data_IF_961327032946
#
_entry.id   IF_961327032946
#
_cell.length_a   1.000
_cell.length_b   1.000
_cell.length_c   1.000
_cell.angle_alpha   90.00
_cell.angle_beta   90.00
_cell.angle_gamma   90.00
#
_symmetry.space_group_name_H-M   'P 1'
#
loop_
_entity.id
_entity.type
_entity.pdbx_description
1 polymer ?
#
# COMPACT_ATOMS: atom_id res chain seq x y z
N UNK A 1 -12.69 13.99 2.92
CA UNK A 1 -13.62 13.84 2.05
C UNK A 1 -13.74 12.48 0.85
N UNK A 2 -14.60 12.10 0.86
CA UNK A 2 -14.75 10.54 -0.09
C UNK A 2 -14.37 10.79 -1.80
N UNK A 3 -14.09 9.60 -1.57
CA UNK A 3 -13.23 10.05 -3.65
C UNK A 3 -14.88 10.54 -4.58
N UNK A 4 -15.79 10.18 -4.16
CA UNK A 4 -17.22 10.71 -4.97
C UNK A 4 -17.43 12.16 -4.44
N UNK A 5 -17.21 12.82 -3.54
CA UNK A 5 -16.92 14.22 -3.23
C UNK A 5 -16.69 15.06 -3.99
N UNK A 6 -15.11 14.68 -4.41
CA UNK A 6 -13.86 15.01 -5.21
C UNK A 6 -14.28 15.42 -6.62
N UNK A 7 -15.06 13.54 -7.01
CA UNK A 7 -15.17 13.60 -8.27
C UNK A 7 -16.31 14.60 -8.44
N UNK A 8 -17.41 14.57 -7.71
CA UNK A 8 -18.96 15.81 -7.91
C UNK A 8 -17.92 17.32 -7.95
N UNK A 9 -17.39 17.47 -7.35
CA UNK A 9 -16.83 18.80 -7.36
C UNK A 9 -15.56 19.33 -8.63
N UNK A 10 -15.29 18.07 -8.95
CA UNK A 10 -14.59 18.22 -10.67
C UNK A 10 -15.49 18.45 -11.30
N UNK A 11 -16.33 17.56 -11.39
CA UNK A 11 -17.82 17.51 -12.63
C UNK A 11 -18.47 18.68 -12.43
N UNK A 12 -19.08 19.29 -11.12
CA UNK A 12 -18.95 21.20 -10.37
C UNK A 12 -18.46 21.83 -11.68
N UNK A 13 -17.04 21.73 -11.79
CA UNK A 13 -15.76 22.76 -12.18
C UNK A 13 -15.18 23.92 -10.79
N UNK A 14 -16.28 23.38 -9.55
CA UNK A 14 -15.45 23.89 -8.80
C UNK A 14 -13.86 23.77 -8.32
N UNK A 15 -13.41 22.30 -8.63
CA UNK A 15 -11.77 22.07 -8.51
C UNK A 15 -11.12 21.92 -9.86
N UNK A 16 -9.78 22.28 -9.90
CA UNK A 16 -9.47 22.05 -11.53
C UNK A 16 -8.82 20.34 -11.45
N UNK A 17 -8.50 20.25 -12.69
CA UNK A 17 -8.04 18.52 -12.89
C UNK A 17 -6.67 18.37 -12.39
N UNK A 18 -5.95 19.14 -12.16
CA UNK A 18 -4.68 18.98 -11.47
C UNK A 18 -4.94 19.31 -9.68
N UNK A 19 -5.87 19.68 -9.20
CA UNK A 19 -5.51 19.35 -7.33
C UNK A 19 -6.63 18.18 -7.09
N UNK A 20 -7.99 18.02 -8.30
CA UNK A 20 -8.76 16.35 -8.12
C UNK A 20 -7.58 15.75 -8.27
N UNK A 21 -7.22 15.79 -9.00
CA UNK A 21 -5.82 14.48 -9.16
C UNK A 21 -4.99 14.43 -8.16
N UNK A 22 -4.34 15.41 -7.35
CA UNK A 22 -3.41 15.19 -6.54
C UNK A 22 -4.49 14.80 -5.26
N UNK A 23 -5.74 15.69 -4.47
CA UNK A 23 -6.25 14.79 -3.63
C UNK A 23 -7.06 13.27 -3.53
N UNK A 24 -7.22 12.90 -5.02
CA UNK A 24 -7.47 11.92 -5.39
C UNK A 24 -6.14 10.70 -4.48
N UNK A 25 -5.20 11.36 -5.21
CA UNK A 25 -3.55 10.84 -5.17
C UNK A 25 -2.93 10.90 -3.19
N UNK A 26 -3.69 11.60 -2.52
CA UNK A 26 -3.89 11.68 -1.15
C UNK A 26 -4.88 10.67 -0.45
N UNK A 27 -6.24 10.61 -1.04
CA UNK A 27 -6.91 9.51 -0.66
C UNK A 27 -6.05 8.06 -1.01
N UNK A 28 -6.18 7.90 -1.99
CA UNK A 28 -5.57 6.53 -2.13
C UNK A 28 -3.89 6.52 -1.54
N UNK A 29 -3.25 7.36 -1.07
CA UNK A 29 -2.61 7.22 0.24
C UNK A 29 -3.12 6.61 1.69
N UNK A 30 -4.25 6.82 1.74
CA UNK A 30 -4.68 6.09 2.99
C UNK A 30 -4.93 4.40 3.07
N UNK A 31 -3.94 3.93 3.34
CA UNK A 31 -3.55 2.19 3.38
C UNK A 31 -4.72 2.01 4.38
N UNK A 32 -5.45 0.27 3.93
CA UNK A 32 -6.42 0.15 4.00
C UNK A 32 -5.89 -1.01 4.87
N UNK A 33 -6.59 -2.06 5.45
CA UNK A 33 -6.30 -3.30 6.06
C UNK A 33 -5.52 -4.51 4.98
N UNK A 34 -4.90 -4.88 5.42
CA UNK A 34 -4.03 -6.18 4.62
C UNK A 34 -4.95 -6.75 3.99
N UNK A 35 -5.07 -6.78 2.79
CA UNK A 35 -5.60 -8.19 1.67
C UNK A 35 -5.00 -8.68 0.91
N UNK A 36 -4.90 -10.06 1.04
CA UNK A 36 -4.25 -10.76 -0.65
C UNK A 36 -5.60 -11.23 -1.26
N UNK A 37 -4.72 -11.43 -3.05
CA UNK A 37 -5.88 -11.70 -4.05
C UNK A 37 -4.36 -12.70 -4.62
N UNK A 38 -5.05 -13.59 -5.55
CA UNK A 38 -4.42 -14.31 -6.59
C UNK A 38 -4.21 -13.76 -7.61
N UNK A 39 -3.30 -13.53 -8.18
CA UNK A 39 -2.98 -12.61 -9.64
C UNK A 39 -3.20 -14.11 -10.64
N UNK A 40 -3.47 -13.07 -12.16
CA UNK A 40 -3.65 -14.07 -13.13
C UNK A 40 -2.34 -14.58 -13.59
N UNK A 41 -1.68 -14.60 -13.11
CA UNK A 41 -0.23 -15.38 -13.10
C UNK A 41 -0.25 -16.32 -12.41
N UNK A 42 -0.47 -16.66 -11.35
CA UNK A 42 -0.91 -17.47 -10.24
C UNK A 42 0.09 -16.98 -9.10
N UNK A 43 0.40 -15.93 -8.71
CA UNK A 43 1.07 -15.32 -7.48
C UNK A 43 0.08 -15.01 -6.88
N UNK A 44 0.90 -14.65 -5.13
CA UNK A 44 -0.03 -14.18 -4.50
C UNK A 44 0.49 -12.59 -3.74
N UNK A 45 -0.34 -11.76 -4.10
CA UNK A 45 -0.60 -10.28 -3.80
C UNK A 45 -1.35 -9.71 -2.79
N UNK A 46 -0.26 -9.09 -2.02
CA UNK A 46 -0.67 -8.29 -0.67
C UNK A 46 -0.81 -6.84 -0.62
N UNK A 47 -1.95 -6.48 -0.77
CA UNK A 47 -2.46 -5.08 -1.06
C UNK A 47 -2.26 -4.74 0.72
N UNK A 48 -2.37 -3.07 0.81
CA UNK A 48 -2.48 -2.70 2.43
C UNK A 48 -1.02 -1.81 3.00
N UNK A 49 0.01 -2.57 2.24
CA UNK A 49 1.09 -1.88 2.58
C UNK A 49 1.44 -0.60 2.38
N UNK A 50 1.64 -0.42 0.61
CA UNK A 50 1.87 0.43 -0.12
C UNK A 50 1.32 0.63 -1.20
N UNK A 51 1.43 1.79 -2.30
CA UNK A 51 0.73 1.69 -3.38
C UNK A 51 0.92 0.72 -4.73
N UNK A 52 1.65 -0.06 -4.21
CA UNK A 52 1.74 -1.21 -5.77
C UNK A 52 2.01 -2.33 -4.55
N UNK A 53 0.93 -3.61 -4.95
CA UNK A 53 0.80 -4.82 -3.98
C UNK A 53 2.29 -5.68 -3.40
N UNK A 54 2.50 -6.08 -2.77
CA UNK A 54 3.86 -7.20 -2.63
C UNK A 54 3.21 -8.43 -3.15
N UNK A 55 3.52 -9.07 -4.49
CA UNK A 55 3.55 -9.79 -5.44
C UNK A 55 4.54 -10.81 -5.21
N UNK A 56 4.62 -11.84 -4.94
CA UNK A 56 5.56 -12.99 -5.28
C UNK A 56 4.33 -14.26 -5.47
N UNK A 57 5.18 -15.66 -5.69
CA UNK A 57 5.07 -16.86 -6.13
C UNK A 57 4.95 -17.06 -4.55
N UNK A 58 4.40 -18.64 -4.54
CA UNK A 58 3.91 -19.29 -3.71
C UNK A 58 5.25 -19.43 -2.32
N UNK A 59 6.16 -20.47 -3.42
CA UNK A 59 7.37 -20.72 -3.31
C UNK A 59 8.65 -19.74 -2.20
N UNK A 60 8.46 -18.14 -3.23
CA UNK A 60 8.99 -17.06 -2.55
C UNK A 60 7.78 -16.84 -1.06
N UNK A 61 7.38 -16.83 -1.16
CA UNK A 61 6.02 -16.36 0.16
C UNK A 61 7.03 -17.43 1.39
N UNK A 62 6.38 -18.76 0.81
CA UNK A 62 6.99 -19.80 2.39
C UNK A 62 8.67 -19.27 2.92
N UNK A 63 9.25 -19.18 1.70
CA UNK A 63 10.97 -19.13 2.59
C UNK A 63 10.98 -17.33 3.09
N UNK A 64 10.61 -16.53 2.54
CA UNK A 64 10.11 -15.55 3.45
C UNK A 64 9.45 -15.40 4.58
N UNK A 65 8.07 -16.14 4.66
CA UNK A 65 7.75 -15.93 5.99
C UNK A 65 8.49 -17.24 6.84
N UNK A 66 9.14 -18.25 6.75
CA UNK A 66 10.08 -18.91 7.38
C UNK A 66 11.34 -17.68 8.06
N UNK A 67 11.72 -17.47 6.82
CA UNK A 67 12.65 -15.98 7.36
C UNK A 67 12.01 -15.05 8.16
N UNK A 68 10.90 -15.01 8.52
CA UNK A 68 10.60 -13.51 9.27
C UNK A 68 10.63 -13.69 10.34
N UNK A 69 11.10 -14.08 11.36
CA UNK A 69 12.23 -13.98 12.38
C UNK A 69 13.39 -13.46 12.50
N UNK A 70 14.17 -13.76 11.33
CA UNK A 70 15.54 -13.16 11.13
C UNK A 70 14.94 -12.01 10.94
N UNK A 71 14.29 -11.45 10.06
CA UNK A 71 13.58 -10.05 9.92
C UNK A 71 13.84 -9.39 11.07
N UNK A 72 12.60 -10.03 11.73
CA UNK A 72 12.48 -9.19 12.98
C UNK A 72 13.53 -8.99 14.46
N UNK A 73 13.97 -9.63 14.27
CA UNK A 73 15.77 -9.48 14.46
C UNK A 73 16.39 -8.62 14.65
N UNK A 74 16.55 -8.70 12.66
CA UNK A 74 17.35 -7.51 11.99
C UNK A 74 16.83 -5.86 12.35
N UNK A 75 15.35 -6.08 12.41
CA UNK A 75 14.68 -4.70 12.55
C UNK A 75 15.24 -4.72 13.78
N UNK A 76 14.90 -5.13 15.06
CA UNK A 76 15.13 -4.65 16.34
C UNK A 76 17.01 -4.52 16.94
N UNK A 77 17.46 -4.89 15.86
CA UNK A 77 19.30 -4.46 16.24
C UNK A 77 19.29 -3.17 15.37
N UNK A 78 19.01 -2.78 14.56
CA UNK A 78 18.93 -1.78 13.53
C UNK A 78 18.10 -0.33 14.03
N UNK A 79 17.27 -0.50 14.97
CA UNK A 79 16.09 0.75 15.26
C UNK A 79 16.07 1.64 15.20
N UNK A 80 18.05 1.96 15.52
CA UNK A 80 18.32 3.78 15.12
C UNK A 80 18.28 4.19 14.02
N UNK A 81 18.79 2.81 13.15
CA UNK A 81 18.91 3.16 11.55
C UNK A 81 17.72 3.67 10.66
N UNK A 82 16.62 2.47 11.43
CA UNK A 82 15.59 2.61 10.37
C UNK A 82 14.43 3.68 10.78
N UNK A 83 14.11 4.27 9.55
CA UNK A 83 12.68 5.42 9.59
C UNK A 83 11.86 4.67 10.17
N UNK A 84 11.10 5.07 10.85
CA UNK A 84 9.20 4.95 11.22
C UNK A 84 8.89 6.09 10.09
N UNK A 85 8.05 5.33 9.62
CA UNK A 85 6.93 6.12 8.87
C UNK A 85 5.54 6.01 9.52
N UNK A 86 4.96 7.37 9.99
CA UNK A 86 3.88 7.24 10.92
C UNK A 86 2.81 7.24 9.42
N UNK A 87 1.59 6.63 10.22
CA UNK A 87 0.45 6.11 9.28
C UNK A 87 -0.44 6.80 8.88
#
# INVERSE_FOLDING_TARGET
>A
MKKEEILAKLAAGELKVEEASKLLAELEQRRGPLYCKVSEKGAVSVYGLQRMPVTLYMEQWQRLLDFGDEIRRFIREHEGELKRKQR
#
